data_IF_851808300684
#
_entry.id   IF_851808300684
#
_cell.length_a   1.000
_cell.length_b   1.000
_cell.length_c   1.000
_cell.angle_alpha   90.00
_cell.angle_beta   90.00
_cell.angle_gamma   90.00
#
_symmetry.space_group_name_H-M   'P 1'
#
loop_
_entity.id
_entity.type
_entity.pdbx_description
1 polymer ?
#
# COMPACT_ATOMS: atom_id res chain seq x y z
N UNK A 1 8.43 16.50 -5.28
CA UNK A 1 7.19 16.00 -4.65
C UNK A 1 6.97 14.71 -5.27
N UNK A 2 6.44 13.79 -3.85
CA UNK A 2 6.48 12.09 -4.67
C UNK A 2 4.83 12.33 -3.84
N UNK A 3 3.68 11.29 -4.21
CA UNK A 3 2.54 11.02 -3.91
C UNK A 3 2.39 9.40 -2.77
N UNK A 4 3.23 9.44 -2.36
CA UNK A 4 3.87 7.75 -1.55
C UNK A 4 5.19 7.63 -0.51
N UNK A 5 5.05 7.15 0.26
CA UNK A 5 6.77 6.83 1.02
C UNK A 5 7.26 5.61 0.25
N UNK A 6 6.10 4.80 -0.50
CA UNK A 6 7.42 4.07 -1.71
C UNK A 6 7.84 4.86 -2.99
N UNK A 7 7.49 5.81 -3.23
CA UNK A 7 7.97 6.90 -4.29
C UNK A 7 8.77 7.55 -3.29
N UNK A 8 8.88 8.41 -2.41
CA UNK A 8 10.08 8.67 -1.72
C UNK A 8 10.82 8.01 -1.06
N UNK A 9 10.65 6.71 -0.83
CA UNK A 9 12.11 6.06 -0.49
C UNK A 9 13.20 5.63 -1.74
N UNK A 10 12.56 5.17 -2.66
CA UNK A 10 12.65 5.12 -4.24
C UNK A 10 13.27 6.05 -5.10
N UNK A 11 12.85 7.55 -4.90
CA UNK A 11 13.49 8.47 -4.79
C UNK A 11 14.86 8.59 -4.69
N UNK A 12 14.73 8.58 -3.14
CA UNK A 12 15.78 9.00 -1.67
C UNK A 12 17.07 7.89 -2.24
N UNK A 13 16.92 6.48 -2.85
CA UNK A 13 17.80 5.61 -3.17
C UNK A 13 18.13 6.02 -4.63
N UNK A 14 17.69 6.39 -5.49
CA UNK A 14 18.24 6.95 -6.94
C UNK A 14 19.15 7.90 -6.88
N UNK A 15 18.47 8.95 -6.05
CA UNK A 15 19.09 10.48 -5.95
C UNK A 15 19.19 10.96 -4.46
N UNK A 16 20.39 10.61 -4.20
CA UNK A 16 20.80 10.80 -2.63
C UNK A 16 20.70 12.35 -2.26
N UNK A 17 21.18 13.02 -3.64
CA UNK A 17 20.91 14.73 -3.32
C UNK A 17 19.83 15.31 -3.53
N UNK A 18 18.80 14.35 -3.80
CA UNK A 18 17.46 15.20 -4.01
C UNK A 18 16.68 15.23 -2.52
N UNK A 19 15.63 15.91 -2.27
CA UNK A 19 15.29 16.05 -1.10
C UNK A 19 13.45 15.97 -1.31
N UNK A 20 12.98 14.76 -1.43
CA UNK A 20 12.01 14.15 -1.43
C UNK A 20 10.69 14.72 -0.97
N UNK A 21 10.06 15.52 -0.54
CA UNK A 21 8.78 15.93 -0.15
C UNK A 21 7.62 14.69 -0.72
N UNK A 22 7.58 14.25 0.52
CA UNK A 22 5.51 13.96 0.50
C UNK A 22 4.97 15.13 0.64
N UNK A 23 3.52 14.51 -0.53
CA UNK A 23 2.53 15.43 -0.80
C UNK A 23 1.29 14.79 -0.95
N UNK A 24 0.22 15.26 -0.02
CA UNK A 24 -1.18 15.05 0.28
C UNK A 24 -1.81 15.25 -0.81
N UNK A 25 -3.11 14.32 -1.34
CA UNK A 25 -3.85 14.65 -2.04
C UNK A 25 -3.56 14.34 -3.57
N UNK A 26 -4.42 13.73 -4.35
CA UNK A 26 -4.30 12.88 -5.60
C UNK A 26 -3.55 13.44 -6.51
N UNK A 27 -3.13 13.53 -7.92
CA UNK A 27 -2.12 13.92 -9.04
C UNK A 27 -2.67 15.07 -9.57
N UNK A 28 -4.35 15.63 -9.43
CA UNK A 28 -4.95 16.71 -9.58
C UNK A 28 -4.29 18.25 -8.83
N UNK A 29 -4.73 17.56 -7.50
CA UNK A 29 -3.99 18.80 -6.40
C UNK A 29 -2.66 18.85 -6.53
N UNK A 30 -2.13 17.84 -6.90
CA UNK A 30 -0.36 17.47 -6.32
C UNK A 30 0.06 18.49 -7.76
N UNK A 31 -0.64 18.72 -9.00
CA UNK A 31 0.33 19.75 -10.00
C UNK A 31 -0.45 21.38 -9.87
N UNK A 32 -1.66 21.26 -9.50
CA UNK A 32 -2.55 22.85 -9.07
C UNK A 32 -1.67 23.41 -8.00
N UNK A 33 -1.62 22.49 -6.88
CA UNK A 33 -1.18 23.17 -5.57
C UNK A 33 0.43 23.26 -5.20
N UNK A 34 0.88 22.27 -5.88
CA UNK A 34 2.74 21.97 -5.74
C UNK A 34 3.52 22.17 -6.99
N UNK A 35 3.04 21.90 -7.65
CA UNK A 35 3.95 22.09 -9.09
C UNK A 35 3.36 23.57 -9.69
N UNK A 36 2.09 23.65 -9.88
CA UNK A 36 1.95 25.12 -10.56
C UNK A 36 2.24 26.50 -9.68
N UNK A 37 2.44 26.13 -8.08
CA UNK A 37 2.86 27.37 -7.30
C UNK A 37 4.14 27.08 -6.54
N UNK A 38 5.30 26.48 -7.58
CA UNK A 38 6.61 26.48 -7.31
C UNK A 38 6.99 25.93 -5.64
N UNK A 39 6.08 25.15 -5.16
CA UNK A 39 5.97 24.50 -3.55
C UNK A 39 7.30 23.13 -3.60
N UNK A 40 7.23 22.83 -4.99
CA UNK A 40 8.38 22.06 -5.46
C UNK A 40 8.93 21.94 -6.85
N UNK A 41 10.09 21.58 -7.26
CA UNK A 41 10.63 21.59 -8.01
C UNK A 41 10.03 20.71 -9.49
N UNK A 42 10.00 19.40 -8.89
CA UNK A 42 9.31 18.51 -9.76
C UNK A 42 8.45 17.85 -8.86
N UNK A 43 7.09 16.76 -9.64
CA UNK A 43 6.77 15.46 -9.21
C UNK A 43 6.88 14.28 -10.35
N UNK A 44 6.54 13.27 -8.94
CA UNK A 44 6.74 12.25 -9.73
C UNK A 44 5.16 11.84 -9.30
N UNK A 45 4.35 11.12 -10.19
CA UNK A 45 3.15 10.51 -10.77
C UNK A 45 3.10 9.42 -11.27
N UNK A 46 2.17 8.59 -10.78
CA UNK A 46 1.76 7.84 -11.81
C UNK A 46 1.47 7.60 -13.43
N UNK A 47 1.86 6.75 -14.34
CA UNK A 47 2.00 7.55 -15.63
C UNK A 47 1.11 7.48 -16.07
N UNK A 48 -0.18 6.16 -15.81
CA UNK A 48 -1.36 6.18 -15.69
C UNK A 48 -2.50 7.25 -15.78
N UNK A 49 -2.07 7.90 -14.31
CA UNK A 49 -2.61 9.17 -14.28
C UNK A 49 -2.56 10.57 -15.03
N UNK A 50 -1.24 10.57 -15.52
CA UNK A 50 -0.74 11.57 -16.74
C UNK A 50 -1.87 11.23 -17.82
N UNK A 51 -1.71 10.11 -17.88
CA UNK A 51 -2.65 10.03 -19.71
C UNK A 51 -4.17 9.59 -18.94
N UNK A 52 -4.88 9.63 -18.53
CA UNK A 52 -6.04 9.97 -17.89
C UNK A 52 -6.58 11.45 -17.69
N UNK A 53 -5.31 12.31 -17.23
CA UNK A 53 -5.47 13.83 -17.52
C UNK A 53 -5.43 14.84 -18.58
N UNK A 54 -4.68 13.97 -19.53
CA UNK A 54 -4.52 14.66 -20.75
C UNK A 54 -2.71 15.32 -21.15
N UNK A 55 -2.25 15.11 -19.74
CA UNK A 55 -1.40 15.94 -19.39
C UNK A 55 0.40 15.41 -19.64
N UNK A 56 -0.03 14.41 -20.44
CA UNK A 56 1.46 13.65 -21.21
C UNK A 56 2.77 14.59 -21.77
N UNK A 57 2.24 15.53 -22.28
CA UNK A 57 2.70 16.75 -22.76
C UNK A 57 3.80 16.84 -21.59
N UNK A 58 3.44 17.16 -20.59
CA UNK A 58 4.55 17.72 -19.34
C UNK A 58 5.09 16.83 -19.02
N UNK A 59 5.01 15.35 -19.24
CA UNK A 59 6.28 14.29 -18.64
C UNK A 59 7.37 14.48 -19.48
N UNK A 60 8.07 14.57 -18.28
CA UNK A 60 9.85 14.63 -18.72
C UNK A 60 10.03 13.34 -18.90
N UNK A 61 10.23 12.50 -17.97
CA UNK A 61 10.79 11.26 -17.81
C UNK A 61 9.41 9.99 -17.42
N UNK A 62 9.49 8.97 -18.24
CA UNK A 62 9.13 7.82 -17.16
C UNK A 62 9.84 7.09 -16.79
N UNK A 63 9.65 6.61 -15.60
CA UNK A 63 10.28 5.74 -14.93
C UNK A 63 9.74 3.91 -14.99
N UNK A 64 10.85 3.15 -15.63
CA UNK A 64 10.50 1.85 -15.81
C UNK A 64 11.02 0.84 -14.58
N UNK A 65 10.19 0.00 -14.43
CA UNK A 65 10.36 -1.32 -13.10
C UNK A 65 11.86 -1.75 -12.48
N UNK A 66 13.01 -1.31 -13.49
CA UNK A 66 14.09 -1.61 -13.31
C UNK A 66 14.61 -0.69 -12.27
N UNK A 67 14.26 0.68 -11.98
CA UNK A 67 14.19 1.66 -11.75
C UNK A 67 13.40 2.03 -10.25
N UNK A 68 12.12 1.86 -10.60
CA UNK A 68 11.15 2.27 -9.36
C UNK A 68 9.98 1.37 -9.44
N UNK A 69 9.98 0.28 -8.78
CA UNK A 69 8.72 -0.33 -8.20
C UNK A 69 7.54 0.09 -8.56
N UNK A 70 6.50 0.13 -9.15
CA UNK A 70 5.39 0.60 -8.98
C UNK A 70 4.14 0.65 -7.42
N UNK A 71 3.52 1.05 -6.90
CA UNK A 71 2.54 0.52 -5.89
C UNK A 71 1.50 -0.29 -6.50
N UNK A 72 1.30 -1.47 -5.58
CA UNK A 72 0.25 -2.76 -6.12
C UNK A 72 -1.22 -1.59 -6.50
N UNK A 73 -1.33 -2.48 -7.66
CA UNK A 73 -2.43 -1.89 -8.63
C UNK A 73 -2.50 -1.30 -9.26
N UNK A 74 -1.09 -0.40 -9.38
CA UNK A 74 -0.89 0.82 -9.80
C UNK A 74 -1.38 0.74 -11.47
N UNK A 75 -2.32 1.47 -11.96
CA UNK A 75 -2.98 1.18 -13.57
C UNK A 75 -3.95 0.55 -13.96
N UNK A 76 -4.17 -0.55 -12.89
CA UNK A 76 -5.19 -1.41 -13.13
C UNK A 76 -6.73 -0.52 -12.72
N UNK A 77 -7.96 -0.80 -13.30
CA UNK A 77 -9.52 -0.13 -12.51
C UNK A 77 -9.95 -1.81 -12.25
N UNK A 78 -10.53 -1.86 -11.32
CA UNK A 78 -11.62 -2.98 -10.49
C UNK A 78 -12.88 -2.30 -10.63
N UNK A 79 -13.52 -3.01 -11.28
CA UNK A 79 -14.79 -3.04 -11.30
C UNK A 79 -15.81 -3.68 -10.30
N UNK A 80 -16.33 -3.75 -9.02
CA UNK A 80 -17.04 -4.22 -7.98
C UNK A 80 -18.33 -3.83 -8.53
N UNK A 81 -18.83 -4.78 -7.99
CA UNK A 81 -20.40 -5.43 -7.91
C UNK A 81 -20.80 -5.98 -7.08
N UNK A 82 -22.27 -5.55 -6.65
CA UNK A 82 -22.92 -6.26 -5.30
C UNK A 82 -22.83 -7.97 -5.27
N UNK A 83 -22.50 -8.67 -4.57
CA UNK A 83 -22.78 -10.46 -4.11
C UNK A 83 -24.14 -10.46 -4.78
N UNK A 84 -24.10 -11.71 -5.59
CA UNK A 84 -25.33 -12.55 -6.08
C UNK A 84 -26.12 -11.21 -7.26
N UNK A 85 -25.50 -10.61 -7.66
CA UNK A 85 -25.76 -9.21 -8.68
C UNK A 85 -25.00 -10.27 -10.39
N UNK A 86 -25.90 -10.68 -10.87
CA UNK A 86 -25.41 -11.81 -11.64
C UNK A 86 -25.72 -11.10 -13.25
N UNK A 87 -26.37 -10.73 -13.67
CA UNK A 87 -26.75 -9.68 -14.80
C UNK A 87 -25.46 -8.50 -14.55
N UNK A 88 -25.12 -7.91 -13.91
CA UNK A 88 -23.73 -6.85 -13.36
C UNK A 88 -22.41 -7.95 -14.06
N UNK A 89 -22.63 -9.07 -12.94
CA UNK A 89 -21.20 -9.82 -13.37
C UNK A 89 -21.09 -10.15 -14.64
N UNK A 90 -21.96 -10.90 -15.54
CA UNK A 90 -22.18 -10.86 -16.81
C UNK A 90 -21.80 -9.67 -17.40
N UNK A 91 -22.11 -8.61 -17.42
CA UNK A 91 -21.92 -7.33 -17.59
C UNK A 91 -20.12 -7.27 -17.53
N UNK A 92 -19.61 -7.42 -16.65
CA UNK A 92 -18.16 -6.96 -16.05
C UNK A 92 -17.36 -7.96 -17.02
N UNK A 93 -17.77 -9.44 -17.35
CA UNK A 93 -17.00 -10.29 -18.04
C UNK A 93 -16.48 -9.83 -19.62
N UNK A 94 -17.53 -9.05 -19.57
CA UNK A 94 -16.85 -9.12 -21.30
C UNK A 94 -15.92 -7.74 -21.14
N UNK A 95 -15.18 -7.34 -20.12
CA UNK A 95 -14.39 -6.41 -20.48
C UNK A 95 -13.16 -6.84 -19.04
N UNK A 96 -13.14 -7.86 -18.32
CA UNK A 96 -12.42 -8.46 -17.54
C UNK A 96 -11.50 -9.12 -18.77
N UNK A 97 -10.09 -9.01 -18.17
CA UNK A 97 -8.41 -9.48 -18.04
C UNK A 97 -8.26 -10.75 -17.04
N UNK A 98 -8.11 -11.21 -17.20
CA UNK A 98 -7.58 -12.69 -16.63
C UNK A 98 -6.56 -12.34 -16.09
N UNK A 99 -5.18 -11.88 -16.56
CA UNK A 99 -3.71 -12.13 -16.86
C UNK A 99 -3.61 -10.59 -15.69
N UNK A 100 -3.92 -9.86 -16.10
CA UNK A 100 -4.38 -8.04 -15.10
C UNK A 100 -5.40 -8.81 -13.89
N UNK A 101 -5.88 -9.51 -13.81
CA UNK A 101 -6.83 -9.77 -12.27
C UNK A 101 -5.61 -10.74 -11.71
N UNK A 102 -4.79 -11.56 -11.63
CA UNK A 102 -3.96 -12.09 -11.46
C UNK A 102 -2.82 -11.35 -10.92
N UNK A 103 -2.07 -10.24 -12.00
CA UNK A 103 -1.36 -9.38 -11.70
C UNK A 103 -1.80 -8.61 -10.02
N UNK A 104 -3.12 -7.95 -10.30
CA UNK A 104 -3.73 -7.11 -9.32
C UNK A 104 -3.52 -7.91 -7.85
N UNK A 105 -4.30 -9.37 -8.07
CA UNK A 105 -4.27 -9.81 -6.89
C UNK A 105 -3.02 -10.11 -6.06
N UNK A 106 -1.59 -10.55 -7.26
CA UNK A 106 -0.64 -10.97 -6.41
C UNK A 106 0.55 -9.90 -5.97
N UNK A 107 0.09 -8.52 -6.60
CA UNK A 107 0.38 -7.29 -5.72
C UNK A 107 -0.19 -6.82 -4.59
N UNK A 108 -1.63 -7.45 -4.40
CA UNK A 108 -2.44 -7.04 -3.04
C UNK A 108 -2.11 -7.52 -1.88
N UNK A 109 -2.15 -8.78 -2.24
CA UNK A 109 -2.12 -9.95 -1.44
C UNK A 109 -0.49 -9.91 -1.12
N UNK A 110 0.42 -9.30 -1.67
CA UNK A 110 2.23 -9.08 -1.49
C UNK A 110 1.95 -7.66 -0.36
N UNK A 111 1.16 -6.74 -0.67
CA UNK A 111 1.13 -5.61 -0.06
C UNK A 111 0.17 -5.66 1.36
N UNK A 112 -0.97 -6.15 1.71
CA UNK A 112 -1.57 -6.32 2.54
C UNK A 112 -0.68 -7.79 3.54
N UNK A 113 -0.20 -8.45 3.22
CA UNK A 113 0.73 -8.92 4.06
C UNK A 113 2.01 -8.61 4.84
N UNK A 114 2.50 -7.70 3.79
CA UNK A 114 3.65 -6.48 4.49
C UNK A 114 3.14 -5.39 5.45
N UNK A 115 1.95 -5.10 5.19
CA UNK A 115 1.65 -3.58 5.83
C UNK A 115 0.37 -3.46 5.40
N UNK A 116 -1.05 -3.47 6.43
CA UNK A 116 -2.12 -2.89 5.86
C UNK A 116 -2.58 -1.66 5.70
N UNK A 117 -1.83 -0.62 5.66
CA UNK A 117 -1.96 0.97 5.86
C UNK A 117 -1.36 1.36 4.22
N UNK A 118 -1.84 1.78 3.79
CA UNK A 118 -1.40 2.41 2.03
C UNK A 118 -0.02 3.30 2.53
N UNK A 119 0.17 3.80 3.73
CA UNK A 119 1.72 4.46 3.61
C UNK A 119 3.04 3.92 4.35
N UNK A 120 3.00 2.66 3.28
CA UNK A 120 4.65 1.75 3.48
C UNK A 120 5.64 2.10 2.76
N UNK A 121 6.68 1.94 2.65
CA UNK A 121 7.75 1.96 1.86
C UNK A 121 8.21 0.48 0.79
N UNK A 122 6.79 0.17 0.35
CA UNK A 122 6.84 -1.48 -0.53
C UNK A 122 7.10 -0.82 -2.00
N UNK A 123 7.33 -1.21 -2.49
CA UNK A 123 7.00 -1.43 -4.52
C UNK A 123 6.74 -3.19 -4.31
N UNK A 124 5.78 -2.94 -5.74
CA UNK A 124 5.62 -4.42 -6.10
C UNK A 124 5.00 -4.28 -7.76
N UNK A 125 5.48 -5.11 -8.47
CA UNK A 125 4.94 -5.35 -9.94
C UNK A 125 4.95 -7.04 -9.92
N UNK A 126 3.95 -7.04 -10.64
CA UNK A 126 3.28 -9.01 -11.04
C UNK A 126 3.22 -8.86 -12.53
N UNK A 127 4.23 -9.90 -13.72
CA UNK A 127 3.59 -9.69 -14.54
C UNK A 127 3.52 -11.18 -15.09
N UNK A 128 1.84 -11.36 -15.66
CA UNK A 128 1.38 -12.65 -15.97
C UNK A 128 1.42 -12.74 -17.74
N UNK A 129 1.87 -14.07 -17.46
CA UNK A 129 1.76 -14.63 -19.04
C UNK A 129 0.94 -15.96 -18.87
N UNK A 130 0.69 -16.58 -20.16
CA UNK A 130 -0.49 -17.76 -20.42
C UNK A 130 0.36 -18.94 -18.99
N UNK A 131 1.66 -18.80 -19.42
CA UNK A 131 2.48 -20.38 -18.85
C UNK A 131 2.80 -19.55 -17.17
N UNK A 132 3.53 -18.38 -16.82
CA UNK A 132 4.17 -17.95 -15.18
C UNK A 132 3.21 -16.67 -14.83
N UNK A 133 3.24 -16.32 -13.71
CA UNK A 133 3.39 -14.95 -13.16
C UNK A 133 4.28 -15.10 -12.39
N UNK A 134 5.07 -13.83 -12.89
CA UNK A 134 6.60 -13.25 -12.03
C UNK A 134 6.19 -12.20 -11.11
N UNK A 135 6.34 -11.96 -9.63
CA UNK A 135 6.30 -10.87 -8.67
C UNK A 135 7.54 -10.61 -8.43
N UNK A 136 7.75 -9.04 -8.73
CA UNK A 136 8.95 -8.64 -7.62
C UNK A 136 8.52 -7.25 -7.07
N UNK A 137 9.06 -7.83 -5.81
CA UNK A 137 8.62 -7.32 -4.74
C UNK A 137 10.03 -6.27 -3.91
N UNK A 138 9.53 -5.15 -3.39
CA UNK A 138 10.52 -4.78 -2.69
C UNK A 138 9.96 -4.06 -1.35
N UNK A 139 10.86 -3.76 -0.51
CA UNK A 139 10.54 -3.16 1.04
C UNK A 139 11.91 -2.35 0.88
N UNK A 140 11.59 -0.75 1.58
CA UNK A 140 13.12 0.34 1.54
C UNK A 140 12.67 1.10 2.68
N UNK A 141 13.79 1.48 3.74
CA UNK A 141 13.40 2.47 4.28
C UNK A 141 12.82 4.22 3.98
N UNK A 142 12.29 4.26 4.61
CA UNK A 142 11.70 5.83 4.46
C UNK A 142 12.72 6.78 3.81
N UNK A 143 13.94 6.80 4.66
CA UNK A 143 15.40 7.45 3.99
C UNK A 143 16.36 6.97 2.71
N UNK A 144 15.33 5.68 2.21
CA UNK A 144 15.88 5.14 0.95
C UNK A 144 17.45 4.91 1.21
N UNK A 145 17.95 4.40 2.33
CA UNK A 145 19.24 4.23 2.64
C UNK A 145 19.64 2.32 2.37
N UNK A 146 18.49 1.93 2.40
CA UNK A 146 18.02 0.15 2.70
C UNK A 146 17.11 -0.17 1.37
N UNK A 147 17.35 -0.95 0.97
CA UNK A 147 16.34 -1.72 0.17
C UNK A 147 16.33 -3.24 -0.40
N UNK A 148 15.35 -3.89 0.35
CA UNK A 148 15.64 -5.43 0.06
C UNK A 148 14.54 -5.77 -0.78
N UNK A 149 14.85 -6.78 -2.14
CA UNK A 149 14.13 -6.46 -3.10
C UNK A 149 14.29 -8.37 -3.38
N UNK A 150 13.13 -9.00 -3.67
CA UNK A 150 12.82 -10.65 -4.10
C UNK A 150 11.90 -10.86 -4.99
N UNK A 151 12.20 -11.63 -5.86
CA UNK A 151 11.30 -12.34 -6.76
C UNK A 151 11.01 -13.16 -6.52
N UNK A 152 9.41 -13.99 -6.86
CA UNK A 152 8.58 -15.46 -6.74
C UNK A 152 8.35 -15.33 -8.34
N UNK A 153 8.17 -16.67 -9.00
CA UNK A 153 7.82 -17.41 -9.99
C UNK A 153 6.58 -18.19 -9.63
N UNK A 154 5.65 -18.42 -9.98
CA UNK A 154 4.55 -19.93 -10.49
C UNK A 154 3.86 -19.42 -11.61
N UNK A 155 2.11 -20.35 -10.99
CA UNK A 155 1.21 -20.54 -11.79
C UNK A 155 0.80 -19.07 -11.52
N UNK A 156 -0.06 -18.84 -11.89
CA UNK A 156 -0.97 -17.38 -12.29
C UNK A 156 -2.09 -17.56 -11.56
N UNK A 157 -3.06 -18.57 -11.48
CA UNK A 157 -3.97 -19.39 -10.27
C UNK A 157 -3.40 -19.36 -9.14
N UNK A 158 -1.94 -19.19 -8.69
CA UNK A 158 -1.66 -19.39 -7.26
C UNK A 158 -1.39 -17.15 -7.10
N UNK A 159 -1.84 -16.59 -7.57
CA UNK A 159 -1.45 -14.90 -7.71
C UNK A 159 -0.77 -14.67 -5.96
N UNK A 160 -2.75 -14.66 -5.22
CA UNK A 160 -2.73 -14.36 -3.81
C UNK A 160 -1.61 -14.82 -3.68
N UNK A 161 -1.24 -16.34 -3.03
CA UNK A 161 -0.39 -17.38 -2.62
C UNK A 161 1.31 -16.78 -2.58
N UNK A 162 1.21 -16.40 -3.80
CA UNK A 162 2.85 -16.26 -3.84
C UNK A 162 3.28 -14.87 -3.89
N UNK A 163 2.41 -13.80 -3.58
CA UNK A 163 2.14 -12.40 -3.06
C UNK A 163 2.21 -12.26 -1.77
N UNK A 164 1.70 -13.28 -0.67
CA UNK A 164 2.15 -13.86 0.51
C UNK A 164 3.48 -14.49 0.95
N UNK A 165 3.89 -15.22 -0.14
CA UNK A 165 4.74 -15.92 0.09
C UNK A 165 6.19 -14.87 -0.05
N UNK A 166 6.20 -14.12 -1.04
CA UNK A 166 6.88 -13.11 -1.45
C UNK A 166 6.97 -11.98 -0.14
N UNK A 167 5.83 -11.85 0.25
CA UNK A 167 6.25 -10.88 1.48
C UNK A 167 6.64 -11.39 2.65
N UNK A 168 6.43 -12.20 2.76
CA UNK A 168 7.02 -13.68 4.10
C UNK A 168 8.29 -13.39 4.34
N UNK A 169 9.26 -13.77 2.76
CA UNK A 169 10.40 -13.70 2.22
C UNK A 169 11.29 -12.40 2.76
N UNK A 170 10.23 -11.05 2.31
CA UNK A 170 11.23 -9.71 2.52
C UNK A 170 10.92 -9.51 4.01
N UNK A 171 10.05 -10.11 4.75
CA UNK A 171 9.68 -9.50 6.16
C UNK A 171 10.76 -10.73 6.90
N UNK A 172 11.56 -11.64 6.67
CA UNK A 172 12.17 -12.87 7.45
C UNK A 172 13.85 -11.84 7.38
N UNK A 173 14.16 -10.93 6.16
CA UNK A 173 15.12 -10.06 6.45
C UNK A 173 15.05 -9.17 7.65
N UNK A 174 15.96 -8.90 8.49
CA UNK A 174 16.54 -8.23 9.63
C UNK A 174 16.69 -6.63 9.29
N UNK A 175 16.67 -6.74 7.92
CA UNK A 175 16.59 -4.95 7.44
C UNK A 175 15.18 -4.53 6.90
N UNK A 176 14.42 -5.21 6.14
CA UNK A 176 13.09 -5.22 5.99
C UNK A 176 11.79 -4.39 7.11
N UNK A 177 12.54 -5.39 7.77
CA UNK A 177 12.03 -5.73 9.18
C UNK A 177 12.31 -3.82 10.35
N UNK A 178 13.21 -3.56 10.18
CA UNK A 178 13.57 -2.46 10.72
C UNK A 178 13.54 -1.37 9.85
N UNK A 179 13.51 -1.57 8.18
CA UNK A 179 12.63 -0.38 7.90
C UNK A 179 11.29 -0.44 7.49
N UNK A 180 10.67 -1.12 7.76
CA UNK A 180 9.42 -0.76 8.17
C UNK A 180 8.61 -0.46 9.34
N UNK A 181 9.64 -0.99 10.68
CA UNK A 181 9.34 -0.10 12.08
C UNK A 181 9.42 1.56 12.00
N UNK A 182 10.77 1.57 11.52
CA UNK A 182 11.14 2.85 10.93
C UNK A 182 10.32 4.11 10.35
N UNK A 183 9.40 3.27 9.24
CA UNK A 183 8.48 3.90 8.42
C UNK A 183 7.07 4.16 9.66
N UNK A 184 6.67 3.23 10.23
CA UNK A 184 5.30 3.66 11.19
C UNK A 184 6.05 4.31 12.51
N UNK A 185 6.86 4.31 12.75
CA UNK A 185 7.18 5.02 14.22
C UNK A 185 8.51 6.19 13.72
N UNK A 186 8.34 6.89 13.01
CA UNK A 186 9.43 8.07 12.52
C UNK A 186 10.09 8.59 13.94
N UNK A 187 10.08 8.79 15.05
CA UNK A 187 10.30 9.54 16.19
C UNK A 187 10.76 8.45 17.06
N UNK A 188 10.79 7.19 16.92
CA UNK A 188 11.19 6.15 17.31
C UNK A 188 10.00 5.19 18.22
N UNK A 189 10.61 4.37 18.78
CA UNK A 189 8.95 3.60 19.18
C UNK A 189 8.19 4.15 20.67
N UNK A 190 7.13 4.01 20.71
CA UNK A 190 6.44 4.78 21.68
C UNK A 190 6.89 4.21 23.25
N UNK A 191 7.46 5.39 24.52
CA UNK A 191 7.81 4.36 25.29
C UNK A 191 6.81 3.50 25.91
N UNK A 192 7.58 2.23 26.15
CA UNK A 192 6.28 0.79 27.19
C UNK A 192 5.54 1.72 28.38
N UNK A 193 4.74 1.85 28.54
CA UNK A 193 3.96 2.53 29.55
C UNK A 193 4.11 1.46 30.59
N UNK A 194 5.16 1.96 31.32
CA UNK A 194 5.99 1.12 32.44
C UNK A 194 4.29 2.76 33.05
N UNK A 195 3.09 1.66 33.97
CA UNK A 195 2.17 2.02 34.31
C UNK A 195 2.31 2.43 35.39
N UNK A 196 3.17 3.89 36.09
CA UNK A 196 2.98 3.76 37.41
C UNK A 196 1.58 3.60 37.94
N UNK A 197 1.49 3.22 39.22
CA UNK A 197 0.71 2.94 40.14
C UNK A 197 0.00 4.09 40.45
N UNK A 198 -0.60 5.11 40.24
CA UNK A 198 -0.54 6.49 41.18
C UNK A 198 -1.88 6.25 41.97
N UNK A 199 -2.26 5.98 42.96
CA UNK A 199 -2.93 6.08 44.19
C UNK A 199 -3.88 7.05 44.01
N UNK A 200 -4.42 7.46 43.38
CA UNK A 200 -5.66 8.49 43.08
C UNK A 200 -6.93 8.27 43.59
N UNK A 201 -6.72 8.30 44.91
CA UNK A 201 -8.12 8.04 45.86
C UNK A 201 -8.86 9.10 44.99
N UNK A 202 -9.86 8.55 44.46
CA UNK A 202 -11.42 9.62 44.61
C UNK A 202 -12.74 8.76 44.53
N UNK A 203 -13.43 9.29 45.48
CA UNK A 203 -14.61 9.08 46.37
C UNK A 203 -15.63 8.29 45.48
N UNK A 204 -16.33 6.96 46.28
CA UNK A 204 -17.00 6.17 45.83
C UNK A 204 -18.51 6.84 46.55
N UNK A 205 -19.02 7.40 45.79
CA UNK A 205 -20.58 7.84 45.80
C UNK A 205 -21.72 7.19 44.96
N UNK A 206 -21.72 6.44 46.26
CA UNK A 206 -22.91 5.17 46.30
C UNK A 206 -24.38 5.38 45.46
N UNK A 207 -24.83 5.17 44.06
CA UNK A 207 -25.85 5.82 43.75
C UNK A 207 -26.59 4.84 43.31
N UNK A 208 -27.59 4.01 44.00
CA UNK A 208 -28.23 2.74 42.51
C UNK A 208 -28.83 3.02 42.44
N UNK A 209 -29.44 3.09 41.66
CA UNK A 209 -30.31 3.00 40.37
C UNK A 209 -30.29 3.58 38.95
N UNK A 210 -29.56 2.91 38.23
CA UNK A 210 -29.69 2.51 36.78
C UNK A 210 -30.29 1.29 36.15
N UNK A 211 -31.45 0.46 35.34
CA UNK A 211 -31.14 -0.47 35.15
C UNK A 211 -30.28 -1.09 33.63
N UNK A 212 -30.01 -2.16 33.50
CA UNK A 212 -28.86 -2.69 32.61
C UNK A 212 -30.39 -3.17 32.08
N UNK A 213 -30.16 -3.04 30.32
CA UNK A 213 -30.74 -3.25 29.57
C UNK A 213 -29.90 -5.00 29.10
N UNK A 214 -30.62 -5.99 29.45
CA UNK A 214 -29.37 -7.06 28.54
C UNK A 214 -29.43 -7.57 27.33
N UNK A 215 -28.43 -8.22 26.50
CA UNK A 215 -28.33 -8.47 25.15
C UNK A 215 -28.10 -7.61 23.94
N UNK A 216 -26.97 -7.66 23.15
CA UNK A 216 -27.20 -7.78 22.02
C UNK A 216 -25.50 -8.64 21.66
N UNK A 217 -25.30 -9.89 21.08
CA UNK A 217 -24.31 -10.41 20.74
C UNK A 217 -23.55 -9.59 19.50
N UNK A 218 -22.50 -8.98 19.34
CA UNK A 218 -21.72 -8.48 18.52
C UNK A 218 -21.22 -9.85 17.65
N UNK A 219 -21.96 -10.30 16.67
CA UNK A 219 -21.36 -10.89 15.68
C UNK A 219 -20.15 -10.75 15.10
N UNK A 220 -19.02 -11.46 15.22
CA UNK A 220 -18.06 -11.70 13.87
C UNK A 220 -17.82 -11.24 12.27
N UNK A 221 -17.19 -10.38 12.33
CA UNK A 221 -16.88 -10.06 11.03
C UNK A 221 -15.07 -10.36 10.87
N UNK A 222 -14.99 -11.48 10.76
CA UNK A 222 -13.74 -11.85 10.46
C UNK A 222 -13.40 -13.13 9.44
N UNK A 223 -14.11 -12.76 8.79
CA UNK A 223 -14.44 -13.95 7.20
C UNK A 223 -13.25 -13.77 6.54
N UNK A 224 -11.87 -14.75 5.93
CA UNK A 224 -11.57 -14.13 5.26
C UNK A 224 -11.80 -13.81 3.51
N UNK A 225 -11.26 -12.69 2.69
CA UNK A 225 -12.05 -12.34 1.29
C UNK A 225 -11.34 -14.09 0.45
N UNK A 226 -12.22 -14.81 0.45
CA UNK A 226 -12.22 -15.72 -0.79
C UNK A 226 -12.15 -14.53 -2.37
N UNK A 227 -10.91 -15.09 -2.81
CA UNK A 227 -10.49 -14.26 -4.32
C UNK A 227 -10.83 -15.02 -5.21
#
# INVERSE_FOLDING_TARGET
GVLSLRSQAQIAALWPHLTPKLIYGGTVKALDAYLQNDEVDALVIPAASAERLGVQDLVSEIFFPEMMLPGAGQGTIALLCRRGDEEVLEACKTVHNELSCQEMLGELAFRERICSDQDCPVGVLAQATEEELVLTGAVGSPSGLSQDQAVIRGSGAEAVVLGQRLAERLLLSTTSLVDLLEADFPDGLPDADDGDDDDGAADLDDDPDDELPEDDPMDDYAEPLDY
#
